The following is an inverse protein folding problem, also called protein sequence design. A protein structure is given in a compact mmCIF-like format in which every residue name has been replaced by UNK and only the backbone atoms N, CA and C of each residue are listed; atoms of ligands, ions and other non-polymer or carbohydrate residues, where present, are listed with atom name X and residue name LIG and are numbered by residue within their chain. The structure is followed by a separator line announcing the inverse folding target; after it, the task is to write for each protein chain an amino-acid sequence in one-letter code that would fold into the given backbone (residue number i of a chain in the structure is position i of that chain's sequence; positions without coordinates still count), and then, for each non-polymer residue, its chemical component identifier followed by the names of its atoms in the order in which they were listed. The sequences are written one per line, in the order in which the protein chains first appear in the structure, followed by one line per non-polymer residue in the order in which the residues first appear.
data_IF_083138618467
#
_entry.id   IF_083138618467
#
_cell.length_a   1.000
_cell.length_b   1.000
_cell.length_c   1.000
_cell.angle_alpha   90.00
_cell.angle_beta   90.00
_cell.angle_gamma   90.00
#
_symmetry.space_group_name_H-M   'P 1'
#
loop_
_entity.id
_entity.type
_entity.pdbx_description
1 polymer ?
#
# COMPACT_ATOMS: atom_id res chain seq x y z
N UNK A 1 -1.07 24.48 -3.15
CA UNK A 1 -0.51 23.85 -3.09
C UNK A 1 -1.24 22.02 -3.87
N UNK A 2 -1.63 22.37 -5.06
CA UNK A 2 -1.96 21.48 -5.38
C UNK A 2 -0.65 19.84 -6.06
N UNK A 3 0.56 19.91 -6.73
CA UNK A 3 1.23 19.61 -7.25
C UNK A 3 2.09 18.69 -6.14
N UNK A 4 2.19 19.50 -5.35
CA UNK A 4 3.19 18.52 -3.94
C UNK A 4 1.92 17.19 -3.37
N UNK A 5 1.03 17.37 -3.51
CA UNK A 5 -0.09 16.57 -2.83
C UNK A 5 0.08 15.28 -3.94
N UNK A 6 -0.02 15.88 -5.29
CA UNK A 6 -0.08 14.66 -6.45
C UNK A 6 1.30 14.06 -6.88
N UNK A 7 2.19 14.66 -6.70
CA UNK A 7 3.58 14.45 -6.30
C UNK A 7 3.78 13.50 -5.79
N UNK A 8 3.32 13.52 -3.94
CA UNK A 8 3.43 12.81 -3.01
C UNK A 8 2.85 11.67 -3.06
N UNK A 9 1.04 11.50 -3.75
CA UNK A 9 -0.02 10.21 -4.43
C UNK A 9 0.72 9.29 -5.07
N UNK A 10 1.56 9.94 -6.30
CA UNK A 10 2.28 9.13 -7.42
C UNK A 10 3.53 8.60 -6.71
N UNK A 11 4.42 8.79 -5.42
CA UNK A 11 5.18 8.30 -4.94
C UNK A 11 4.38 7.03 -4.18
N UNK A 12 3.72 7.24 -3.61
CA UNK A 12 2.97 5.84 -2.76
C UNK A 12 2.06 5.09 -3.78
N UNK A 13 1.92 5.61 -4.81
CA UNK A 13 1.56 4.44 -5.88
C UNK A 13 2.55 4.09 -6.37
N UNK A 14 3.65 4.35 -6.81
CA UNK A 14 5.15 3.37 -6.88
C UNK A 14 5.51 3.01 -5.79
N UNK A 15 4.80 3.01 -4.88
CA UNK A 15 5.67 2.52 -3.52
C UNK A 15 4.76 1.08 -3.22
N UNK A 16 3.98 1.68 -4.01
CA UNK A 16 2.36 -0.05 -3.70
C UNK A 16 2.91 -0.91 -5.12
N UNK A 17 3.28 -0.09 -6.46
CA UNK A 17 3.80 -1.09 -6.78
C UNK A 17 4.57 -2.11 -7.43
N UNK A 18 5.76 -1.38 -6.18
CA UNK A 18 7.12 -2.08 -6.27
C UNK A 18 7.05 -3.23 -5.13
N UNK A 19 6.02 -3.30 -4.20
CA UNK A 19 5.85 -4.68 -3.52
C UNK A 19 5.30 -5.85 -4.54
N UNK A 20 4.62 -5.77 -5.18
CA UNK A 20 3.79 -7.01 -5.75
C UNK A 20 4.70 -7.46 -7.08
N UNK A 21 5.52 -6.12 -7.59
CA UNK A 21 6.56 -6.01 -8.56
C UNK A 21 7.84 -6.87 -8.18
N UNK A 22 8.15 -6.49 -7.14
CA UNK A 22 9.47 -6.69 -6.39
C UNK A 22 9.27 -8.26 -6.12
N UNK A 23 8.06 -8.61 -5.36
CA UNK A 23 8.15 -10.04 -4.88
C UNK A 23 8.21 -10.93 -5.96
N UNK A 24 7.10 -10.87 -6.84
CA UNK A 24 6.93 -11.41 -8.08
C UNK A 24 8.31 -11.57 -9.24
N UNK A 25 9.31 -10.32 -8.81
CA UNK A 25 10.76 -9.97 -9.96
C UNK A 25 11.06 -11.26 -9.52
N UNK A 26 11.69 -11.13 -7.77
CA UNK A 26 12.45 -11.77 -7.12
C UNK A 26 12.19 -13.23 -7.32
N UNK A 27 11.08 -13.69 -7.14
CA UNK A 27 10.59 -14.81 -7.35
C UNK A 27 10.86 -15.82 -8.96
N UNK A 28 11.20 -14.87 -9.85
CA UNK A 28 11.58 -14.80 -10.86
C UNK A 28 12.64 -15.09 -11.55
N UNK A 29 13.61 -14.21 -11.10
CA UNK A 29 14.76 -14.55 -10.75
C UNK A 29 15.50 -15.61 -9.86
N UNK A 30 14.63 -15.95 -8.87
CA UNK A 30 15.02 -17.09 -8.32
C UNK A 30 14.89 -18.43 -9.20
N UNK A 31 13.67 -18.46 -10.01
CA UNK A 31 13.33 -19.62 -10.86
C UNK A 31 14.50 -19.60 -11.84
N UNK A 32 15.08 -18.08 -12.52
CA UNK A 32 15.73 -18.53 -14.06
C UNK A 32 17.26 -19.03 -13.51
N UNK A 33 17.39 -19.10 -11.61
CA UNK A 33 18.94 -19.29 -11.29
C UNK A 33 19.05 -20.47 -11.09
N UNK A 34 17.23 -21.30 -10.92
CA UNK A 34 17.74 -22.44 -10.77
C UNK A 34 17.43 -23.53 -11.81
N UNK A 35 17.01 -23.31 -12.96
CA UNK A 35 16.76 -23.94 -13.91
C UNK A 35 16.77 -22.55 -15.07
N UNK A 36 17.54 -23.01 -16.08
CA UNK A 36 17.89 -22.42 -17.66
C UNK A 36 17.06 -22.28 -17.98
N UNK A 37 16.29 -23.26 -18.44
CA UNK A 37 14.97 -23.75 -19.28
C UNK A 37 13.79 -23.34 -19.14
N UNK A 38 13.79 -22.63 -17.91
CA UNK A 38 12.82 -21.70 -17.45
C UNK A 38 12.83 -20.57 -17.85
N UNK A 39 13.25 -20.03 -19.18
CA UNK A 39 13.19 -18.44 -19.19
C UNK A 39 12.07 -18.00 -19.49
N UNK A 40 11.20 -18.92 -20.59
CA UNK A 40 9.57 -18.75 -20.69
C UNK A 40 8.76 -18.62 -19.51
N UNK A 41 9.13 -18.83 -18.42
CA UNK A 41 8.16 -19.07 -17.35
C UNK A 41 8.34 -18.31 -16.30
N UNK A 42 9.58 -17.64 -16.19
CA UNK A 42 10.12 -16.66 -15.40
C UNK A 42 9.94 -14.95 -16.74
N UNK A 43 9.54 -15.35 -17.35
CA UNK A 43 8.73 -13.87 -18.35
C UNK A 43 7.56 -13.53 -18.14
N UNK A 44 6.93 -14.73 -18.06
CA UNK A 44 5.93 -15.30 -17.69
C UNK A 44 5.16 -14.63 -16.17
N UNK A 45 5.80 -14.62 -15.34
CA UNK A 45 6.00 -14.70 -13.72
C UNK A 45 6.18 -13.04 -13.91
N UNK A 46 7.11 -12.59 -14.65
CA UNK A 46 7.10 -11.29 -14.16
C UNK A 46 6.00 -10.83 -14.83
N UNK A 47 5.93 -10.95 -15.96
CA UNK A 47 4.58 -9.93 -16.68
C UNK A 47 3.45 -9.95 -15.97
N UNK A 48 3.41 -10.95 -15.10
CA UNK A 48 1.92 -11.26 -14.10
C UNK A 48 2.35 -10.20 -13.18
N UNK A 49 3.44 -10.36 -12.41
CA UNK A 49 3.85 -9.03 -11.44
C UNK A 49 3.77 -8.00 -11.80
N UNK A 50 4.06 -7.37 -12.98
CA UNK A 50 3.71 -6.18 -13.47
C UNK A 50 2.39 -5.45 -13.62
N UNK A 51 1.38 -6.41 -14.04
CA UNK A 51 0.27 -6.35 -14.44
C UNK A 51 -0.83 -6.34 -13.06
N UNK A 52 -0.30 -7.21 -12.17
CA UNK A 52 -0.58 -7.33 -10.35
C UNK A 52 -0.38 -5.96 -10.16
N UNK A 53 0.80 -5.72 -10.41
CA UNK A 53 1.43 -4.73 -9.37
C UNK A 53 0.79 -2.83 -9.98
N UNK A 54 0.25 -3.07 -11.18
CA UNK A 54 -0.82 -2.09 -11.81
C UNK A 54 -1.95 -2.18 -11.41
N UNK A 55 -2.38 -3.24 -11.15
CA UNK A 55 -3.88 -3.47 -11.35
C UNK A 55 -3.85 -3.12 -9.79
N UNK A 56 -3.27 -3.35 -8.42
CA UNK A 56 -3.34 -2.73 -7.62
C UNK A 56 -3.11 -2.06 -7.19
N UNK A 57 -2.46 -0.94 -7.59
CA UNK A 57 -2.08 0.43 -7.08
C UNK A 57 -2.99 1.01 -7.96
N UNK A 58 -3.87 1.02 -9.34
CA UNK A 58 -4.91 1.41 -9.80
C UNK A 58 -5.87 1.45 -9.01
N UNK A 59 -6.49 0.38 -8.57
CA UNK A 59 -7.32 -0.17 -7.61
C UNK A 59 -7.37 0.34 -5.95
N UNK A 60 -6.43 0.22 -5.15
CA UNK A 60 -6.22 1.23 -4.33
C UNK A 60 -6.76 3.03 -4.86
N UNK A 61 -6.01 3.26 -5.82
CA UNK A 61 -5.64 4.25 -5.99
C UNK A 61 -7.59 4.66 -6.56
N UNK A 62 -8.16 4.22 -6.96
CA UNK A 62 -9.94 3.91 -7.60
C UNK A 62 -10.53 3.92 -6.16
N UNK A 63 -10.30 3.22 -4.82
CA UNK A 63 -11.05 2.81 -4.31
C UNK A 63 -10.68 3.43 -3.04
N UNK A 64 -10.06 3.97 -2.57
CA UNK A 64 -9.92 4.57 -1.39
C UNK A 64 -9.37 6.38 -1.20
N UNK A 65 -8.43 7.03 -2.35
CA UNK A 65 -8.09 7.67 -2.51
C UNK A 65 -6.55 7.58 -1.38
N UNK A 66 -5.27 8.22 -1.83
CA UNK A 66 -4.46 7.33 -1.28
C UNK A 66 -3.98 8.07 -0.25
N UNK A 67 -4.42 8.89 0.16
CA UNK A 67 -4.25 9.65 1.62
C UNK A 67 -4.93 9.24 2.47
N UNK A 68 -6.34 8.91 2.46
CA UNK A 68 -7.28 8.33 3.45
C UNK A 68 -6.61 6.93 4.11
N UNK A 69 -6.15 6.27 3.32
CA UNK A 69 -5.50 4.81 3.04
C UNK A 69 -4.16 4.87 4.07
N UNK A 70 -3.07 5.78 3.71
CA UNK A 70 -2.08 5.96 4.58
C UNK A 70 -2.56 6.98 5.74
N UNK A 71 -3.73 7.85 5.73
CA UNK A 71 -3.44 8.21 6.60
C UNK A 71 -3.79 7.30 8.38
N UNK A 72 -5.08 6.27 7.79
CA UNK A 72 -5.20 5.04 8.41
C UNK A 72 -4.50 3.99 9.08
N UNK A 73 -3.24 4.26 7.88
CA UNK A 73 -2.33 3.04 8.51
C UNK A 73 -1.04 4.01 9.34
N UNK A 74 -1.02 5.21 9.33
CA UNK A 74 -0.20 5.99 9.80
C UNK A 74 -0.58 6.54 11.51
N UNK A 75 -2.14 6.30 11.41
CA UNK A 75 -3.19 6.83 12.70
C UNK A 75 -2.88 5.93 13.29
N UNK A 76 -2.07 5.67 14.27
CA UNK A 76 -2.07 4.95 15.79
C UNK A 76 -3.61 5.31 16.34
N UNK A 77 -4.01 3.80 16.10
CA UNK A 77 -5.78 3.84 16.85
C UNK A 77 -5.27 4.10 18.38
N UNK A 78 -5.24 5.41 18.73
CA UNK A 78 -4.90 5.66 20.36
C UNK A 78 -5.78 6.60 20.94
N UNK A 79 -6.22 7.64 20.12
CA UNK A 79 -7.25 8.81 20.25
C UNK A 79 -8.77 8.38 20.19
N UNK A 80 -9.09 7.23 19.65
CA UNK A 80 -11.17 7.04 19.92
C UNK A 80 -11.29 5.89 20.85
N UNK A 81 -11.84 7.43 21.94
CA UNK A 81 -12.58 6.89 22.81
C UNK A 81 -12.68 7.34 24.47
N UNK A 82 -11.85 8.00 24.90
CA UNK A 82 -11.54 8.59 26.14
C UNK A 82 -10.79 10.00 25.95
N UNK A 83 -11.95 10.96 26.06
CA UNK A 83 -11.84 12.12 26.16
C UNK A 83 -12.61 12.70 27.55
N UNK A 84 -11.10 13.07 27.98
CA UNK A 84 -10.88 13.42 29.90
C UNK A 84 -11.91 14.08 30.41
N UNK A 85 -12.30 15.07 29.42
CA UNK A 85 -13.86 16.29 29.16
C UNK A 85 -14.85 15.57 29.64
N UNK A 86 -15.35 14.17 29.09
CA UNK A 86 -16.41 13.92 29.23
C UNK A 86 -16.61 12.86 30.26
N UNK A 87 -15.67 12.42 31.35
CA UNK A 87 -15.30 11.54 32.40
C UNK A 87 -15.90 12.88 33.47
N UNK A 88 -14.84 14.00 33.38
CA UNK A 88 -15.25 14.86 34.45
C UNK A 88 -16.60 15.38 34.44
N UNK A 89 -17.19 15.52 33.66
CA UNK A 89 -18.85 16.18 33.45
C UNK A 89 -19.54 15.11 33.94
N UNK A 90 -19.11 13.44 33.60
CA UNK A 90 -19.99 12.83 34.59
C UNK A 90 -19.75 12.17 36.28
N UNK A 91 -18.68 12.82 36.51
CA UNK A 91 -18.62 12.26 37.96
C UNK A 91 -18.65 13.36 38.68
N UNK A 92 -19.02 15.15 38.18
CA UNK A 92 -18.83 16.13 38.76
C UNK A 92 -20.07 17.09 39.22
N UNK A 93 -21.32 16.04 38.51
CA UNK A 93 -22.58 16.86 38.85
C UNK A 93 -23.31 15.88 39.48
N UNK A 94 -23.65 16.15 40.53
CA UNK A 94 -25.03 15.32 41.50
C UNK A 94 -24.95 13.71 42.19
#
# INVERSE_FOLDING_TARGET
MRVFFFLINTIYWLWLFIVPAGILGIVSVLLYLKSKDNLPFSIIITLVGIILGIALAEYIRKRYGLDNFFGSIHSTPDIDGVDPLENKKRNGIN
#
